data_IF_847294543124
#
_entry.id   IF_847294543124
#
_cell.length_a   1.000
_cell.length_b   1.000
_cell.length_c   1.000
_cell.angle_alpha   90.00
_cell.angle_beta   90.00
_cell.angle_gamma   90.00
#
_symmetry.space_group_name_H-M   'P 1'
#
loop_
_entity.id
_entity.type
_entity.pdbx_description
1 polymer ?
#
# COMPACT_ATOMS: atom_id res chain seq x y z
N UNK A 1 -6.51 6.88 -37.37
CA UNK A 1 -6.86 7.13 -36.50
C UNK A 1 -7.41 5.88 -35.50
N UNK A 2 -6.48 4.99 -34.77
CA UNK A 2 -7.40 3.75 -33.97
C UNK A 2 -7.12 3.89 -32.38
N UNK A 3 -8.11 4.30 -32.12
CA UNK A 3 -8.30 4.26 -30.72
C UNK A 3 -8.08 3.38 -29.61
N UNK A 4 -6.73 2.07 -29.76
CA UNK A 4 -7.09 1.40 -28.48
C UNK A 4 -7.73 1.58 -27.25
N UNK A 5 -8.71 0.82 -26.68
CA UNK A 5 -9.21 1.00 -25.44
C UNK A 5 -9.09 -0.21 -24.73
N UNK A 6 -7.71 -0.63 -24.33
CA UNK A 6 -7.19 -1.47 -23.49
C UNK A 6 -8.21 -1.58 -21.96
N UNK A 7 -9.41 -2.38 -22.06
CA UNK A 7 -9.54 -2.83 -21.03
C UNK A 7 -8.85 -3.53 -19.65
N UNK A 8 -8.38 -2.84 -19.12
CA UNK A 8 -8.07 -3.95 -17.72
C UNK A 8 -7.90 -3.30 -16.50
N UNK A 9 -8.95 -3.35 -15.34
CA UNK A 9 -9.21 -2.88 -14.45
C UNK A 9 -8.85 -3.99 -13.26
N UNK A 10 -7.49 -4.59 -13.47
CA UNK A 10 -6.50 -5.61 -12.92
C UNK A 10 -5.17 -4.77 -13.25
N UNK A 11 -4.99 -3.21 -13.74
CA UNK A 11 -3.75 -2.60 -13.80
C UNK A 11 -4.09 -1.62 -12.84
N UNK A 12 -5.06 -1.69 -11.93
CA UNK A 12 -5.41 -0.58 -11.19
C UNK A 12 -4.22 0.42 -10.40
N UNK A 13 -3.31 -0.74 -9.75
CA UNK A 13 -2.39 0.05 -9.33
C UNK A 13 -1.03 -0.41 -9.93
N UNK A 14 0.11 0.41 -10.10
CA UNK A 14 1.11 -0.19 -10.68
C UNK A 14 1.72 -0.61 -9.57
N UNK A 15 3.11 -1.36 -9.72
CA UNK A 15 3.55 -1.96 -9.01
C UNK A 15 4.45 -0.70 -7.65
N UNK A 16 4.16 -1.51 -6.03
CA UNK A 16 4.55 -0.14 -5.39
C UNK A 16 4.03 1.48 -5.61
N UNK A 17 2.65 1.03 -6.06
CA UNK A 17 2.29 2.73 -6.16
C UNK A 17 0.75 2.26 -5.40
N UNK A 18 0.24 3.52 -4.92
CA UNK A 18 -0.81 3.35 -3.91
C UNK A 18 -0.99 5.17 -3.89
N UNK A 19 -2.90 5.04 -3.46
CA UNK A 19 -3.38 6.62 -3.15
C UNK A 19 -3.85 6.38 -1.97
N UNK A 20 -3.80 7.42 -0.68
CA UNK A 20 -4.49 7.75 0.09
C UNK A 20 -5.32 8.84 0.03
N UNK A 21 -6.86 9.04 0.48
CA UNK A 21 -7.97 9.77 -0.33
C UNK A 21 -8.83 10.43 1.06
N UNK A 22 -8.11 11.72 1.75
CA UNK A 22 -8.68 11.37 2.90
C UNK A 22 -10.05 12.65 2.60
N UNK A 23 -10.73 12.05 3.38
CA UNK A 23 -13.06 12.08 3.59
C UNK A 23 -13.31 12.98 4.69
N UNK A 24 -14.18 13.73 4.69
CA UNK A 24 -14.94 14.31 6.33
C UNK A 24 -15.11 12.93 7.16
N UNK A 25 -15.23 11.80 6.76
CA UNK A 25 -15.44 10.58 7.01
C UNK A 25 -13.94 9.43 7.15
N UNK A 26 -12.90 10.10 7.20
CA UNK A 26 -11.57 9.16 7.34
C UNK A 26 -10.74 9.15 5.85
N UNK A 27 -9.96 8.32 5.86
CA UNK A 27 -9.09 7.79 4.75
C UNK A 27 -8.97 6.75 4.14
N UNK A 28 -9.04 6.75 3.19
CA UNK A 28 -9.18 5.84 2.44
C UNK A 28 -7.91 5.06 1.69
N UNK A 29 -7.49 3.83 1.80
CA UNK A 29 -5.91 3.80 0.97
C UNK A 29 -5.96 2.88 -0.13
N UNK A 30 -5.34 2.91 -0.57
CA UNK A 30 -4.95 1.29 -2.03
C UNK A 30 -3.72 1.46 -2.31
N UNK A 31 -2.80 0.51 -1.95
CA UNK A 31 -1.49 0.40 -1.99
C UNK A 31 -0.92 -0.65 -2.92
N UNK A 32 -0.35 -0.97 -3.40
CA UNK A 32 0.12 -2.14 -4.06
C UNK A 32 1.80 -2.36 -3.52
N UNK A 33 1.74 -3.49 -2.35
CA UNK A 33 3.29 -3.41 -2.36
C UNK A 33 3.73 -5.17 -2.67
N UNK A 34 5.36 -4.90 -2.27
CA UNK A 34 5.76 -6.52 -2.49
C UNK A 34 5.92 -7.18 -1.71
N UNK A 35 5.43 -8.88 -2.05
CA UNK A 35 5.12 -9.80 -1.42
C UNK A 35 6.93 -9.75 -0.61
N UNK A 36 7.85 -9.97 -1.44
CA UNK A 36 9.03 -9.79 -0.47
C UNK A 36 9.45 -9.28 0.88
N UNK A 37 8.88 -8.27 1.18
CA UNK A 37 8.62 -7.37 2.17
C UNK A 37 7.93 -8.15 3.19
N UNK A 38 7.25 -8.96 2.93
CA UNK A 38 6.49 -9.95 4.10
C UNK A 38 7.67 -10.61 4.61
N UNK A 39 7.93 -10.33 6.05
CA UNK A 39 9.05 -10.73 6.50
C UNK A 39 9.24 -12.43 7.33
N UNK A 40 7.91 -12.62 7.58
CA UNK A 40 7.64 -14.08 8.05
C UNK A 40 6.94 -15.15 7.21
N UNK A 41 6.90 -14.53 5.71
CA UNK A 41 6.70 -15.04 4.69
C UNK A 41 7.49 -16.11 4.03
N UNK A 42 7.66 -17.27 3.98
CA UNK A 42 8.11 -18.23 2.88
C UNK A 42 7.69 -18.07 1.32
N UNK A 43 8.57 -17.22 1.01
CA UNK A 43 8.09 -17.51 -0.45
C UNK A 43 8.34 -18.45 -0.85
N UNK A 44 7.12 -18.61 -2.21
CA UNK A 44 7.38 -19.63 -3.37
C UNK A 44 8.99 -19.35 -4.06
N UNK A 45 9.59 -20.94 -4.98
CA UNK A 45 11.13 -20.26 -5.23
C UNK A 45 11.28 -19.23 -6.62
N UNK A 46 10.16 -19.03 -6.83
CA UNK A 46 10.33 -17.54 -7.69
C UNK A 46 10.39 -16.26 -7.04
N UNK A 47 10.23 -15.94 -5.97
CA UNK A 47 10.23 -14.95 -5.14
C UNK A 47 8.63 -14.24 -5.01
N UNK A 48 7.94 -15.28 -5.61
CA UNK A 48 6.65 -14.39 -5.13
C UNK A 48 5.52 -15.51 -4.42
N UNK A 49 4.23 -14.85 -3.96
CA UNK A 49 3.74 -15.89 -3.11
C UNK A 49 2.18 -16.31 -4.10
N UNK A 50 2.39 -17.35 -3.72
CA UNK A 50 0.83 -18.55 -4.82
C UNK A 50 -0.44 -17.80 -3.62
N UNK A 51 -1.36 -18.84 -4.55
CA UNK A 51 -3.38 -18.55 -3.90
C UNK A 51 -2.99 -19.13 -2.70
N UNK A 52 -2.86 -20.80 -2.92
CA UNK A 52 -2.41 -21.52 -1.50
C UNK A 52 -1.45 -21.37 -0.21
N UNK A 53 -0.61 -20.57 -0.64
CA UNK A 53 0.44 -19.77 0.29
C UNK A 53 -0.16 -18.68 0.85
N UNK A 54 -0.65 -18.04 0.42
CA UNK A 54 -1.59 -16.38 0.13
C UNK A 54 -3.26 -16.90 1.56
N UNK A 55 -3.65 -18.12 0.74
CA UNK A 55 -4.92 -18.50 1.49
C UNK A 55 -4.57 -18.96 3.14
N UNK A 56 -3.41 -20.14 2.99
CA UNK A 56 -2.84 -20.81 4.15
C UNK A 56 -2.40 -19.33 4.97
N UNK A 57 -1.51 -18.66 4.32
CA UNK A 57 -0.84 -17.68 5.98
C UNK A 57 -1.69 -16.30 5.76
N UNK A 58 -3.06 -16.04 5.29
CA UNK A 58 -3.70 -14.68 5.29
C UNK A 58 -4.06 -14.12 6.42
N UNK A 59 -4.15 -15.05 7.56
CA UNK A 59 -3.75 -13.96 9.14
C UNK A 59 -2.81 -13.73 9.19
N UNK A 60 -1.75 -14.36 9.29
CA UNK A 60 -0.25 -13.48 9.62
C UNK A 60 0.24 -12.65 8.38
N UNK A 61 -0.21 -12.92 6.99
CA UNK A 61 -0.16 -11.84 5.90
C UNK A 61 -0.94 -10.49 6.42
N UNK A 62 -2.34 -10.74 7.04
CA UNK A 62 -2.86 -9.30 7.77
C UNK A 62 -2.24 -8.67 8.85
N UNK A 63 -1.83 -9.92 10.01
CA UNK A 63 -1.19 -9.05 10.70
C UNK A 63 0.17 -8.36 10.38
N UNK A 64 0.87 -8.75 9.38
CA UNK A 64 1.70 -7.85 9.02
C UNK A 64 2.02 -6.25 8.23
N UNK A 65 0.39 -6.50 7.27
CA UNK A 65 0.31 -5.88 6.37
C UNK A 65 -0.31 -4.06 7.28
N UNK A 66 -0.93 -4.83 8.55
CA UNK A 66 -1.77 -3.86 9.80
C UNK A 66 -0.37 -3.33 10.79
N UNK A 67 0.58 -3.68 11.00
CA UNK A 67 1.94 -3.59 11.42
C UNK A 67 2.34 -2.37 10.52
N UNK A 68 2.95 -2.77 9.31
CA UNK A 68 3.80 -2.26 8.53
C UNK A 68 2.77 -1.01 7.97
N UNK A 69 1.56 -0.59 7.81
CA UNK A 69 0.68 0.49 7.19
C UNK A 69 -0.25 0.84 8.63
N UNK A 70 0.73 2.50 8.65
CA UNK A 70 0.09 3.04 10.06
C UNK A 70 -0.39 4.23 9.57
N UNK A 71 -1.55 5.00 9.82
CA UNK A 71 -1.55 6.57 10.47
C UNK A 71 -0.80 6.38 11.75
N UNK A 72 -0.32 7.53 11.90
CA UNK A 72 0.19 8.69 13.40
C UNK A 72 -0.63 9.78 13.36
N UNK A 73 -1.89 10.09 14.31
CA UNK A 73 -2.32 11.64 14.77
C UNK A 73 -1.25 12.56 15.25
N UNK A 74 -1.82 13.69 15.53
CA UNK A 74 -1.42 14.22 16.29
C UNK A 74 -0.82 14.24 17.91
N UNK A 75 -1.67 13.39 18.62
CA UNK A 75 -1.44 12.83 19.98
C UNK A 75 -0.13 12.00 20.02
N UNK A 76 0.51 11.28 18.87
CA UNK A 76 1.49 10.18 18.64
C UNK A 76 0.48 9.20 18.62
N UNK A 77 -0.72 8.72 18.67
CA UNK A 77 -1.76 7.82 18.93
C UNK A 77 -1.67 7.04 17.23
N UNK A 78 -1.32 5.75 17.48
CA UNK A 78 -1.14 5.03 16.22
C UNK A 78 -3.06 4.74 15.80
N UNK A 79 -3.50 5.43 14.25
CA UNK A 79 -4.87 4.85 13.75
C UNK A 79 -4.76 3.83 13.19
N UNK A 80 -4.96 2.93 13.32
CA UNK A 80 -4.86 1.40 12.52
C UNK A 80 -5.52 1.25 11.48
N UNK A 81 -5.04 0.58 10.82
CA UNK A 81 -6.24 0.17 9.12
C UNK A 81 -7.54 -0.72 9.46
N UNK A 82 -8.38 -0.31 9.01
CA UNK A 82 -9.25 -1.20 9.16
C UNK A 82 -10.25 -1.70 8.29
N UNK A 83 -11.19 -2.49 7.77
CA UNK A 83 -11.75 -3.46 6.86
C UNK A 83 -10.52 -3.66 5.49
N UNK A 84 -9.89 -4.63 6.19
CA UNK A 84 -8.96 -4.81 5.20
C UNK A 84 -8.83 -5.50 4.26
N UNK A 85 -8.79 -5.42 2.92
CA UNK A 85 -8.99 -6.39 1.78
C UNK A 85 -7.51 -6.74 1.24
N UNK A 86 -7.33 -7.70 0.91
CA UNK A 86 -6.12 -8.18 0.54
C UNK A 86 -6.18 -9.31 -0.91
N UNK A 87 -5.37 -8.77 -2.04
CA UNK A 87 -5.74 -9.62 -2.87
C UNK A 87 -4.08 -9.74 -3.63
N UNK A 88 -3.92 -11.22 -4.83
CA UNK A 88 -2.67 -10.94 -4.88
C UNK A 88 -2.94 -10.43 -6.35
N UNK A 89 -1.47 -9.54 -7.01
CA UNK A 89 -1.53 -9.19 -8.47
C UNK A 89 -0.65 -9.99 -8.92
N UNK A 90 -1.51 -10.91 -10.16
CA UNK A 90 -0.48 -11.22 -10.48
C UNK A 90 -0.62 -10.80 -12.36
N UNK A 91 1.09 -11.32 -12.91
CA UNK A 91 1.66 -10.65 -14.32
C UNK A 91 0.43 -11.22 -15.59
N UNK A 92 0.04 -10.21 -16.17
CA UNK A 92 -0.75 -10.84 -17.11
C UNK A 92 -1.93 -12.23 -17.14
N UNK A 93 -2.76 -11.85 -15.74
CA UNK A 93 -3.62 -12.45 -15.40
C UNK A 93 -3.11 -13.71 -15.10
N UNK A 94 -1.86 -14.48 -15.17
CA UNK A 94 -1.48 -15.65 -14.98
C UNK A 94 -1.44 -16.41 -13.43
N UNK A 95 -2.76 -16.97 -13.13
CA UNK A 95 -3.22 -17.31 -11.71
C UNK A 95 -1.84 -18.37 -11.50
N UNK A 96 -1.32 -19.00 -12.34
CA UNK A 96 -0.50 -20.40 -12.32
C UNK A 96 1.32 -19.42 -11.65
N UNK A 97 1.07 -18.40 -11.82
CA UNK A 97 2.48 -17.78 -11.21
C UNK A 97 2.35 -16.83 -10.14
N UNK A 98 3.06 -17.56 -8.88
CA UNK A 98 3.09 -16.81 -7.63
C UNK A 98 2.91 -15.20 -7.60
N UNK A 99 2.74 -14.24 -7.46
CA UNK A 99 2.10 -13.17 -7.31
C UNK A 99 3.16 -12.44 -6.82
N UNK A 100 4.10 -11.47 -6.99
CA UNK A 100 5.30 -10.46 -6.90
C UNK A 100 4.73 -9.46 -5.95
N UNK A 101 3.48 -8.87 -6.10
CA UNK A 101 2.62 -7.60 -4.79
C UNK A 101 1.81 -8.06 -4.66
N UNK A 102 0.71 -7.24 -3.73
CA UNK A 102 -0.01 -7.68 -3.04
C UNK A 102 -0.83 -6.55 -2.93
N UNK A 103 -2.14 -6.28 -3.34
CA UNK A 103 -2.94 -5.23 -3.26
C UNK A 103 -3.51 -4.87 -1.71
N UNK A 104 -3.49 -3.90 -1.25
CA UNK A 104 -3.70 -3.82 0.24
C UNK A 104 -4.70 -2.39 -0.27
N UNK A 105 -6.13 -2.69 0.50
CA UNK A 105 -7.32 -1.70 0.64
C UNK A 105 -7.75 -1.70 2.20
N UNK A 106 -8.51 -0.56 2.60
CA UNK A 106 -8.74 -0.23 3.78
C UNK A 106 -8.98 1.13 4.16
N UNK A 107 -9.25 1.43 5.45
CA UNK A 107 -10.06 2.98 5.56
C UNK A 107 -9.29 3.01 7.01
N UNK A 108 -8.60 3.87 7.59
CA UNK A 108 -8.50 4.90 8.86
C UNK A 108 -9.78 5.62 8.79
N UNK A 109 -9.88 5.33 10.32
CA UNK A 109 -10.97 6.32 10.89
C UNK A 109 -10.06 7.76 11.20
N UNK A 110 -9.67 8.44 10.67
CA UNK A 110 -9.35 9.55 10.59
C UNK A 110 -10.26 11.19 11.20
N UNK A 111 -10.08 11.35 12.30
CA UNK A 111 -11.35 12.33 12.50
C UNK A 111 -10.63 13.63 12.27
N UNK A 112 -9.63 14.05 12.50
CA UNK A 112 -8.85 15.39 12.57
C UNK A 112 -8.51 15.74 11.07
N UNK A 113 -7.95 16.88 10.91
CA UNK A 113 -7.35 17.47 9.59
C UNK A 113 -6.36 16.33 9.24
N UNK A 114 -6.03 16.20 7.63
CA UNK A 114 -5.42 15.42 6.80
C UNK A 114 -3.88 16.09 7.01
N UNK A 115 -3.69 17.18 7.57
CA UNK A 115 -2.27 17.83 8.20
C UNK A 115 -1.74 17.39 9.36
N UNK A 116 -2.75 16.77 10.36
CA UNK A 116 -2.88 16.13 11.20
C UNK A 116 -1.62 14.88 11.43
N UNK A 117 -2.07 14.43 10.54
CA UNK A 117 -1.37 12.94 10.21
C UNK A 117 -0.08 12.76 9.78
N UNK A 118 0.43 11.92 9.98
CA UNK A 118 1.73 11.36 9.09
C UNK A 118 1.07 9.52 9.07
N UNK A 119 1.57 9.38 7.98
CA UNK A 119 1.63 8.21 6.98
C UNK A 119 3.08 7.33 7.26
N UNK A 120 3.01 6.39 7.90
CA UNK A 120 4.05 5.40 7.59
C UNK A 120 4.00 3.78 7.43
N UNK A 121 4.79 3.55 6.22
CA UNK A 121 4.50 2.18 5.50
C UNK A 121 6.32 1.70 5.42
N UNK A 122 6.49 0.60 6.49
CA UNK A 122 7.17 -0.44 6.18
C UNK A 122 7.48 -1.85 5.53
N UNK A 123 6.62 -1.36 4.84
CA UNK A 123 6.93 -2.85 3.74
C UNK A 123 7.41 -3.36 2.75
N UNK A 124 8.54 -2.71 2.54
CA UNK A 124 9.33 -2.72 1.67
C UNK A 124 10.15 -3.89 0.98
N UNK A 125 10.35 -4.45 -0.28
CA UNK A 125 10.36 -5.75 -0.84
C UNK A 125 11.99 -5.76 -0.66
N UNK A 126 12.80 -7.08 -1.08
CA UNK A 126 14.15 -7.21 -1.10
C UNK A 126 14.96 -7.13 -2.45
N UNK A 127 13.99 -7.06 -3.13
CA UNK A 127 14.61 -7.10 -4.21
C UNK A 127 14.86 -5.52 -4.88
N UNK A 128 16.02 -5.38 -5.59
CA UNK A 128 16.58 -4.16 -6.13
C UNK A 128 15.74 -2.95 -6.88
N UNK A 129 14.55 -3.30 -7.19
CA UNK A 129 13.58 -2.36 -7.38
C UNK A 129 12.28 -2.39 -6.69
N UNK A 130 12.33 -2.67 -5.51
CA UNK A 130 11.16 -3.08 -4.40
C UNK A 130 11.46 -2.37 -3.77
N UNK A 131 12.39 -1.36 -2.82
CA UNK A 131 12.89 -0.48 -1.99
C UNK A 131 12.26 0.46 -1.83
N UNK A 132 11.40 1.11 -2.58
CA UNK A 132 10.60 2.53 -2.65
C UNK A 132 8.87 1.84 -2.78
N UNK A 133 8.30 2.60 -2.03
CA UNK A 133 6.51 2.41 -2.63
C UNK A 133 5.94 4.19 -2.72
N UNK A 134 5.97 4.69 -3.67
CA UNK A 134 5.19 5.84 -3.73
C UNK A 134 3.39 5.94 -3.97
N UNK A 135 2.99 6.76 -2.53
CA UNK A 135 1.72 7.04 -2.00
C UNK A 135 0.79 8.32 -3.11
N UNK A 136 0.18 8.76 -3.91
CA UNK A 136 -0.36 10.31 -3.99
C UNK A 136 -1.25 9.95 -3.04
N UNK A 137 -1.17 11.10 -1.87
CA UNK A 137 -1.65 11.23 -0.93
C UNK A 137 -3.24 12.61 -1.50
N UNK A 138 -4.65 12.82 -1.46
CA UNK A 138 -5.24 13.31 -1.84
C UNK A 138 -6.27 13.61 -0.86
N UNK A 139 -6.85 14.92 -0.80
CA UNK A 139 -7.66 15.64 0.64
C UNK A 139 -8.20 17.18 0.09
N UNK A 140 -9.56 17.46 -0.61
CA UNK A 140 -10.14 18.80 -0.23
C UNK A 140 -9.38 19.38 -1.75
N UNK A 141 -9.24 18.38 -3.16
CA UNK A 141 -8.45 18.98 -4.29
C UNK A 141 -7.17 19.40 -4.32
N UNK A 142 -6.58 19.15 -3.21
CA UNK A 142 -5.01 19.03 -2.99
C UNK A 142 -4.10 17.54 -3.29
N UNK A 143 -3.29 17.49 -3.64
CA UNK A 143 -2.58 16.16 -4.03
C UNK A 143 -1.04 16.40 -3.55
N UNK A 144 -0.44 15.47 -2.69
CA UNK A 144 0.67 15.34 -2.69
C UNK A 144 1.37 13.89 -3.00
N UNK A 145 2.55 13.74 -3.64
CA UNK A 145 3.17 12.63 -3.58
C UNK A 145 4.34 12.54 -2.46
N UNK A 146 4.15 11.00 -1.63
CA UNK A 146 4.82 10.72 -0.82
C UNK A 146 5.87 9.10 -1.16
N UNK A 147 7.13 9.43 -1.11
CA UNK A 147 8.01 7.99 -1.72
C UNK A 147 8.34 7.64 -0.14
N UNK A 148 8.40 6.82 0.04
CA UNK A 148 8.78 6.16 1.41
C UNK A 148 9.90 4.96 0.91
N UNK A 149 10.72 5.08 1.21
CA UNK A 149 12.10 3.89 1.52
C UNK A 149 11.87 3.61 2.92
N UNK A 150 13.13 2.69 3.26
CA UNK A 150 13.78 2.38 4.50
C UNK A 150 13.92 3.03 5.55
N UNK A 151 14.76 4.39 4.81
CA UNK A 151 15.37 5.28 5.24
C UNK A 151 14.21 6.58 5.60
N UNK A 152 13.20 6.45 4.89
CA UNK A 152 12.31 7.37 4.87
C UNK A 152 11.03 6.71 4.85
N UNK A 153 10.36 6.01 6.01
CA UNK A 153 9.58 5.08 6.02
C UNK A 153 8.00 5.98 6.38
N UNK A 154 8.20 7.19 6.83
CA UNK A 154 7.26 8.30 7.48
C UNK A 154 6.97 9.38 7.05
N UNK A 155 6.21 9.92 6.78
CA UNK A 155 5.53 11.06 6.06
C UNK A 155 4.33 12.08 6.44
N UNK A 156 4.99 12.97 6.83
CA UNK A 156 3.39 14.39 7.18
C UNK A 156 2.79 14.23 5.80
N UNK A 157 1.18 14.09 6.27
CA UNK A 157 0.32 14.62 5.16
C UNK A 157 0.31 15.99 5.01
N UNK A 158 0.37 16.26 3.51
CA UNK A 158 0.41 17.66 3.26
C UNK A 158 1.06 19.03 4.39
N UNK A 159 2.81 18.20 4.27
CA UNK A 159 3.26 19.22 5.11
C UNK A 159 3.70 20.29 4.18
N UNK A 160 4.00 21.51 4.55
CA UNK A 160 4.07 22.99 3.66
C UNK A 160 5.69 22.67 3.32
N UNK A 161 5.79 22.47 2.42
CA UNK A 161 7.59 22.34 1.69
C UNK A 161 7.88 23.98 2.11
N UNK A 162 8.33 24.49 3.13
CA UNK A 162 8.84 25.30 3.09
C UNK A 162 10.03 25.32 2.09
N UNK A 163 10.23 26.38 0.66
CA UNK A 163 11.61 26.60 -0.19
C UNK A 163 12.44 27.49 0.77
#
# INVERSE_FOLDING_TARGET
MWLFCSNSLAHLLENQKGTINFTQNGAFLAASIPVSGLSNIQLSDNGGLSIEEFNAKLDLIKKEVLAGITLQGQDKKTVVLRGLILNLVHIDHKISIPAPQLMVLGRFIARDKPESYSLEISLFGKNPNENKITITATANKKSQILEFTEQKFRHLIFSLVNN
#
